data_IF_518525606010
#
_entry.id   IF_518525606010
#
_cell.length_a   1.000
_cell.length_b   1.000
_cell.length_c   1.000
_cell.angle_alpha   90.00
_cell.angle_beta   90.00
_cell.angle_gamma   90.00
#
_symmetry.space_group_name_H-M   'P 1'
#
loop_
_entity.id
_entity.type
_entity.pdbx_description
1 polymer ?
#
# COMPACT_ATOMS: atom_id res chain seq x y z
N UNK A 1 28.44 -7.86 50.58
CA UNK A 1 29.28 -8.64 51.32
C UNK A 1 30.23 -8.46 50.48
N UNK A 2 31.91 -8.14 50.91
CA UNK A 2 33.35 -8.76 50.81
C UNK A 2 33.06 -10.15 51.91
N UNK A 3 34.10 -10.69 51.57
CA UNK A 3 35.61 -10.76 51.11
C UNK A 3 36.21 -12.26 50.42
N UNK A 4 37.30 -12.17 49.64
CA UNK A 4 38.90 -11.70 49.86
C UNK A 4 39.40 -12.41 48.80
N UNK A 5 40.88 -11.69 48.26
CA UNK A 5 42.05 -11.35 48.62
C UNK A 5 42.74 -12.77 49.36
N UNK A 6 43.78 -13.12 47.83
CA UNK A 6 45.01 -13.19 48.75
C UNK A 6 46.15 -13.09 47.44
N UNK A 7 47.82 -12.70 48.29
CA UNK A 7 48.55 -12.21 47.44
C UNK A 7 49.65 -12.95 47.72
N UNK A 8 50.96 -13.32 47.32
CA UNK A 8 52.12 -12.28 46.27
C UNK A 8 52.99 -12.82 45.75
N UNK A 9 53.35 -12.79 44.79
CA UNK A 9 55.03 -12.60 43.91
C UNK A 9 56.09 -13.57 44.08
N UNK A 10 56.57 -14.01 43.07
CA UNK A 10 58.54 -13.31 42.83
C UNK A 10 58.97 -13.64 41.56
N UNK A 11 60.20 -12.74 41.08
CA UNK A 11 60.42 -13.24 39.94
C UNK A 11 62.10 -13.24 40.67
N UNK A 12 63.11 -13.19 39.19
CA UNK A 12 63.39 -12.86 37.87
C UNK A 12 64.01 -13.70 36.97
N UNK A 13 65.08 -13.23 36.28
CA UNK A 13 65.16 -12.65 35.09
C UNK A 13 66.09 -13.63 33.75
N UNK A 14 66.02 -12.92 32.63
CA UNK A 14 67.42 -12.51 31.66
C UNK A 14 67.46 -13.61 30.29
N UNK A 15 68.26 -12.39 29.41
CA UNK A 15 68.78 -12.26 28.41
C UNK A 15 68.82 -13.18 27.22
N UNK A 16 68.82 -12.33 25.77
CA UNK A 16 69.97 -13.04 24.82
C UNK A 16 69.86 -14.03 24.13
N UNK A 17 70.18 -13.74 22.99
CA UNK A 17 70.54 -13.13 21.98
C UNK A 17 69.83 -13.98 20.29
N UNK A 18 69.63 -13.38 19.20
CA UNK A 18 70.96 -12.99 18.07
C UNK A 18 70.13 -12.53 17.07
N UNK A 19 70.82 -11.83 15.88
CA UNK A 19 70.31 -11.57 14.83
C UNK A 19 71.30 -12.07 13.83
N UNK A 20 70.85 -12.62 12.25
CA UNK A 20 72.12 -12.11 11.43
C UNK A 20 70.78 -11.69 9.97
N UNK A 21 71.33 -11.16 8.98
CA UNK A 21 71.19 -10.16 7.89
C UNK A 21 70.57 -11.04 6.92
N UNK A 22 69.46 -10.55 5.84
CA UNK A 22 69.09 -10.56 4.56
C UNK A 22 69.56 -9.56 3.29
N UNK A 23 69.42 -9.78 2.64
CA UNK A 23 70.00 -8.55 1.75
C UNK A 23 69.08 -7.38 0.59
N UNK A 24 69.85 -6.42 0.21
CA UNK A 24 69.22 -5.08 -0.35
C UNK A 24 69.15 -5.60 -1.68
N UNK A 25 67.59 -6.09 -2.60
CA UNK A 25 67.33 -5.93 -3.89
C UNK A 25 67.04 -4.73 -3.99
N UNK A 26 67.91 -4.13 -5.52
CA UNK A 26 67.64 -3.04 -6.14
C UNK A 26 66.08 -2.70 -6.74
N UNK A 27 65.77 -1.00 -6.00
CA UNK A 27 64.43 -0.70 -6.45
C UNK A 27 64.25 0.24 -8.06
N UNK A 28 63.92 -0.19 -8.60
CA UNK A 28 63.39 0.41 -10.19
C UNK A 28 62.69 1.63 -9.63
N UNK A 29 63.10 2.70 -10.35
CA UNK A 29 62.28 3.64 -10.33
C UNK A 29 61.11 4.08 -11.26
N UNK A 30 59.69 2.86 -10.83
CA UNK A 30 58.73 3.19 -11.76
C UNK A 30 58.29 4.93 -11.91
N UNK A 31 58.18 5.37 -13.15
CA UNK A 31 57.69 6.49 -13.75
C UNK A 31 56.37 6.99 -12.83
N UNK A 32 56.16 7.95 -12.07
CA UNK A 32 55.08 8.06 -11.19
C UNK A 32 53.75 8.65 -12.52
N UNK A 33 54.38 9.04 -13.43
CA UNK A 33 52.96 9.32 -14.11
C UNK A 33 52.42 8.82 -14.96
N UNK A 34 53.32 7.23 -15.19
CA UNK A 34 52.21 6.46 -15.95
C UNK A 34 51.24 5.77 -15.28
N UNK A 35 51.68 5.42 -13.73
CA UNK A 35 50.67 5.59 -12.95
C UNK A 35 49.07 6.14 -12.07
N UNK A 36 50.29 7.37 -12.42
CA UNK A 36 48.88 8.64 -12.82
C UNK A 36 47.75 8.35 -13.61
N UNK A 37 48.40 8.04 -14.85
CA UNK A 37 47.47 8.19 -16.28
C UNK A 37 46.70 7.34 -16.38
N UNK A 38 47.22 6.31 -16.11
CA UNK A 38 46.37 4.65 -16.09
C UNK A 38 45.37 5.04 -15.05
N UNK A 39 45.52 5.43 -14.05
CA UNK A 39 44.66 5.86 -12.76
C UNK A 39 43.51 6.48 -13.00
N UNK A 40 44.03 7.93 -14.12
CA UNK A 40 42.66 8.53 -14.51
C UNK A 40 41.70 8.07 -14.85
N UNK A 41 42.38 6.95 -16.32
CA UNK A 41 42.18 6.48 -17.36
C UNK A 41 40.90 5.07 -17.00
N UNK A 42 41.24 4.38 -15.96
CA UNK A 42 40.66 3.82 -14.78
C UNK A 42 39.47 4.57 -14.60
N UNK A 43 39.37 5.45 -13.81
CA UNK A 43 38.37 6.05 -13.27
C UNK A 43 37.44 6.75 -14.21
N UNK A 44 38.04 7.33 -15.15
CA UNK A 44 37.06 7.55 -16.45
C UNK A 44 36.27 6.73 -17.60
N UNK A 45 36.72 5.79 -17.10
CA UNK A 45 35.96 4.19 -17.59
C UNK A 45 35.03 3.63 -16.65
N UNK A 46 35.28 3.91 -15.55
CA UNK A 46 34.39 3.72 -14.08
C UNK A 46 33.55 4.34 -14.34
N UNK A 47 33.72 5.84 -14.77
CA UNK A 47 32.98 6.93 -14.58
C UNK A 47 31.64 6.71 -15.80
N UNK A 48 32.23 6.42 -17.16
CA UNK A 48 31.26 6.64 -18.11
C UNK A 48 30.59 5.10 -18.33
N UNK A 49 30.85 3.90 -17.95
CA UNK A 49 30.36 2.74 -17.39
C UNK A 49 29.26 3.16 -16.27
N UNK A 50 29.51 3.66 -14.97
CA UNK A 50 28.45 4.18 -14.36
C UNK A 50 27.41 5.45 -14.72
N UNK A 51 27.73 5.91 -15.47
CA UNK A 51 26.90 7.06 -16.14
C UNK A 51 26.11 6.77 -17.17
N UNK A 52 26.46 5.49 -17.82
CA UNK A 52 25.84 4.70 -19.07
C UNK A 52 25.05 3.63 -17.89
N UNK A 53 25.34 2.64 -16.92
CA UNK A 53 24.28 2.47 -16.25
C UNK A 53 23.49 2.95 -15.31
N UNK A 54 23.71 4.60 -15.73
CA UNK A 54 22.49 5.50 -14.60
C UNK A 54 21.13 5.83 -15.52
N UNK A 55 21.96 6.21 -16.97
CA UNK A 55 20.76 5.86 -17.82
C UNK A 55 20.45 4.62 -18.17
N UNK A 56 19.66 4.09 -16.95
CA UNK A 56 18.78 2.79 -16.89
C UNK A 56 17.82 3.74 -18.05
N UNK A 57 17.72 2.35 -19.19
CA UNK A 57 16.23 3.24 -19.98
C UNK A 57 14.83 2.92 -19.15
N UNK A 58 14.49 4.13 -18.97
CA UNK A 58 12.93 4.23 -19.11
C UNK A 58 12.57 3.83 -20.05
N UNK A 59 12.12 2.15 -20.10
CA UNK A 59 11.10 1.49 -21.32
C UNK A 59 9.91 2.49 -21.06
N UNK A 60 9.64 3.13 -21.57
CA UNK A 60 8.11 4.06 -21.87
C UNK A 60 7.73 2.44 -22.35
N UNK A 61 7.05 1.93 -21.26
CA UNK A 61 6.23 1.08 -21.87
C UNK A 61 4.91 1.25 -22.09
N UNK A 62 5.13 1.61 -23.61
CA UNK A 62 4.09 2.40 -24.56
C UNK A 62 2.85 1.65 -24.15
N UNK A 63 1.37 2.24 -23.83
CA UNK A 63 0.41 1.64 -23.17
C UNK A 63 -0.34 1.03 -24.77
N UNK A 64 0.16 -0.10 -24.85
CA UNK A 64 -0.67 -0.32 -26.67
C UNK A 64 -2.18 0.45 -26.79
N UNK A 65 -2.47 0.53 -27.79
CA UNK A 65 -3.77 1.33 -28.18
C UNK A 65 -4.88 0.44 -27.93
N UNK A 66 -4.94 -0.16 -26.86
CA UNK A 66 -6.60 -0.79 -26.03
C UNK A 66 -7.25 -0.17 -26.18
N UNK A 67 -8.76 0.17 -27.15
CA UNK A 67 -10.37 0.46 -26.43
C UNK A 67 -10.87 0.08 -25.59
N UNK A 68 -10.43 -1.88 -25.27
CA UNK A 68 -11.32 -1.99 -24.41
C UNK A 68 -10.80 -1.69 -22.64
N UNK A 69 -11.83 -0.63 -22.26
CA UNK A 69 -11.74 -0.30 -21.27
C UNK A 69 -13.08 0.30 -20.91
N UNK A 70 -13.65 0.93 -19.19
CA UNK A 70 -15.02 1.13 -18.94
C UNK A 70 -15.09 1.73 -17.59
N UNK A 71 -16.02 2.68 -18.22
CA UNK A 71 -16.12 3.89 -16.55
C UNK A 71 -17.38 3.04 -15.61
N UNK A 72 -16.88 2.75 -14.51
CA UNK A 72 -17.85 1.96 -13.34
C UNK A 72 -17.95 3.57 -12.95
N UNK A 73 -19.10 4.12 -12.28
CA UNK A 73 -19.28 5.20 -11.85
C UNK A 73 -19.64 5.04 -10.11
N UNK A 74 -19.43 6.28 -9.35
CA UNK A 74 -19.79 5.71 -8.16
C UNK A 74 -21.53 5.89 -7.73
N UNK A 75 -22.39 4.70 -7.27
CA UNK A 75 -23.60 5.66 -7.30
C UNK A 75 -23.92 6.31 -6.27
N UNK A 76 -23.12 7.04 -5.11
CA UNK A 76 -23.40 8.67 -4.49
C UNK A 76 -22.12 9.51 -4.58
N UNK A 77 -22.37 10.37 -4.74
CA UNK A 77 -21.42 11.76 -4.62
C UNK A 77 -20.40 11.35 -3.64
N UNK A 78 -19.05 11.42 -4.05
CA UNK A 78 -17.94 11.14 -3.38
C UNK A 78 -17.95 11.79 -1.83
N UNK A 79 -17.52 11.16 -0.86
CA UNK A 79 -18.11 11.78 0.85
C UNK A 79 -16.80 11.31 1.58
N UNK A 80 -16.57 12.40 2.46
CA UNK A 80 -15.89 12.03 3.86
C UNK A 80 -16.36 11.49 4.77
N UNK A 81 -17.79 10.93 4.50
CA UNK A 81 -18.78 10.26 5.45
C UNK A 81 -19.08 9.00 5.37
N UNK A 82 -19.07 8.50 3.81
CA UNK A 82 -19.48 7.39 3.54
C UNK A 82 -18.05 6.99 3.02
N UNK A 83 -18.19 5.66 2.43
CA UNK A 83 -17.44 4.62 1.15
C UNK A 83 -17.86 5.13 0.37
N UNK A 84 -17.30 5.48 -0.97
CA UNK A 84 -17.82 5.38 -2.32
C UNK A 84 -17.91 3.85 -2.92
N UNK A 85 -18.92 3.88 -3.18
CA UNK A 85 -20.15 2.64 -3.56
C UNK A 85 -20.23 2.24 -5.28
N UNK A 86 -19.96 1.37 -5.94
CA UNK A 86 -20.60 0.77 -6.87
C UNK A 86 -21.69 0.11 -7.25
N UNK A 87 -22.61 0.11 -8.42
CA UNK A 87 -23.34 -0.93 -8.66
C UNK A 87 -22.68 -2.41 -9.01
N UNK A 88 -23.08 -3.80 -8.04
CA UNK A 88 -22.19 -4.85 -8.59
C UNK A 88 -23.60 -5.86 -8.32
N UNK A 89 -23.53 -6.99 -9.36
CA UNK A 89 -24.30 -8.16 -9.04
C UNK A 89 -23.70 -9.04 -9.21
N UNK A 90 -23.85 -9.70 -7.94
CA UNK A 90 -23.66 -11.24 -7.50
C UNK A 90 -24.47 -11.97 -7.52
N UNK A 91 -23.91 -13.57 -8.20
CA UNK A 91 -25.26 -14.64 -8.06
C UNK A 91 -26.55 -14.16 -8.17
N UNK A 92 -26.86 -12.83 -8.86
CA UNK A 92 -28.23 -11.97 -9.17
C UNK A 92 -29.12 -11.30 -8.05
N UNK A 93 -27.63 -11.39 -7.04
CA UNK A 93 -27.96 -10.43 -6.09
C UNK A 93 -27.53 -9.17 -6.36
N UNK A 94 -28.13 -8.34 -6.48
CA UNK A 94 -27.59 -6.98 -6.51
C UNK A 94 -27.06 -6.06 -5.05
N UNK A 95 -25.90 -5.77 -5.69
CA UNK A 95 -24.79 -5.42 -3.67
C UNK A 95 -24.18 -3.88 -4.61
N UNK A 96 -24.50 -2.95 -3.68
CA UNK A 96 -24.15 -1.28 -3.32
C UNK A 96 -22.62 -1.89 -2.64
N UNK A 97 -21.53 -1.99 -3.66
CA UNK A 97 -20.27 -2.66 -3.25
C UNK A 97 -19.37 -1.57 -2.72
N UNK A 98 -19.47 -1.50 -1.43
CA UNK A 98 -17.84 -0.62 -1.08
C UNK A 98 -16.62 -0.75 -2.00
N UNK A 99 -16.15 0.26 -2.57
CA UNK A 99 -14.87 0.25 -3.14
C UNK A 99 -13.63 0.68 -2.20
N UNK A 100 -12.73 -0.30 -1.81
CA UNK A 100 -11.44 -0.06 -0.84
C UNK A 100 -9.92 -0.40 -2.05
N UNK A 101 -9.47 0.49 -1.72
CA UNK A 101 -8.06 0.63 -2.51
C UNK A 101 -6.50 0.18 -1.35
N UNK A 102 -7.30 -0.10 -0.26
CA UNK A 102 -6.36 0.05 1.06
C UNK A 102 -6.37 -1.76 1.30
N UNK A 103 -7.05 -2.18 0.92
CA UNK A 103 -6.87 -4.08 0.36
C UNK A 103 -7.10 -4.73 -0.72
N UNK A 104 -7.17 -5.56 -0.71
CA UNK A 104 -7.49 -6.82 -2.05
C UNK A 104 -8.22 -7.84 -2.14
N UNK A 105 -9.14 -7.99 -2.68
CA UNK A 105 -9.80 -9.00 -2.22
C UNK A 105 -11.89 -8.68 -2.04
N UNK A 106 -12.16 -9.23 -2.80
CA UNK A 106 -14.01 -9.28 -2.59
C UNK A 106 -14.29 -9.74 -1.13
N UNK A 107 -15.17 -9.50 -0.34
CA UNK A 107 -15.56 -10.09 0.82
C UNK A 107 -17.25 -9.85 0.45
N UNK A 108 -18.29 -11.08 1.17
CA UNK A 108 -19.49 -10.93 1.20
C UNK A 108 -20.23 -12.13 2.62
N UNK A 109 -20.55 -11.44 2.54
CA UNK A 109 -21.61 -12.33 3.67
C UNK A 109 -22.05 -13.42 3.40
N UNK A 110 -21.88 -14.83 3.78
CA UNK A 110 -22.70 -15.99 3.49
C UNK A 110 -24.27 -15.91 3.52
N UNK A 111 -25.31 -14.84 4.36
CA UNK A 111 -26.63 -14.92 4.23
C UNK A 111 -27.06 -14.02 3.24
N UNK A 112 -26.28 -13.15 2.35
CA UNK A 112 -26.37 -12.92 1.19
C UNK A 112 -26.22 -13.21 -0.17
N UNK A 113 -25.63 -14.72 -0.02
CA UNK A 113 -25.67 -15.12 -1.28
C UNK A 113 -25.94 -16.84 -1.22
N UNK A 114 -27.07 -16.71 -0.46
CA UNK A 114 -28.04 -17.86 -0.24
C UNK A 114 -28.02 -18.92 -1.01
N UNK A 115 -27.81 -18.51 -2.18
CA UNK A 115 -27.62 -20.07 -3.40
C UNK A 115 -26.42 -20.50 -3.23
N UNK A 116 -25.68 -19.85 -2.70
CA UNK A 116 -24.04 -20.56 -2.59
C UNK A 116 -23.85 -21.97 -1.70
N UNK A 117 -23.95 -23.15 -1.81
CA UNK A 117 -23.72 -24.01 -0.75
C UNK A 117 -22.58 -23.72 0.22
N UNK A 118 -22.65 -24.30 1.50
CA UNK A 118 -21.74 -24.33 2.50
C UNK A 118 -20.07 -24.76 2.03
N UNK A 119 -20.68 -26.22 1.42
CA UNK A 119 -18.98 -27.02 0.87
C UNK A 119 -18.77 -26.43 -0.11
N UNK A 120 -18.93 -25.09 -0.98
CA UNK A 120 -18.30 -24.87 -2.14
C UNK A 120 -16.91 -23.88 -1.51
N UNK A 121 -16.33 -23.94 -2.58
CA UNK A 121 -15.01 -22.87 -2.56
C UNK A 121 -14.16 -23.69 -1.49
N UNK A 122 -12.88 -22.68 -1.18
CA UNK A 122 -11.71 -23.36 -0.03
C UNK A 122 -11.52 -22.43 1.02
N UNK A 123 -11.51 -22.56 2.04
CA UNK A 123 -11.34 -22.74 3.69
C UNK A 123 -10.53 -21.18 3.17
N UNK A 124 -10.80 -19.79 3.75
CA UNK A 124 -9.80 -18.92 4.14
C UNK A 124 -10.15 -17.97 4.97
N UNK A 125 -9.20 -17.16 5.29
CA UNK A 125 -9.35 -15.85 6.52
C UNK A 125 -8.71 -14.94 6.10
N UNK A 126 -9.29 -13.58 6.58
CA UNK A 126 -8.37 -12.27 6.22
C UNK A 126 -8.69 -11.44 7.75
N UNK A 127 -8.00 -10.68 7.46
CA UNK A 127 -8.06 -10.05 9.05
C UNK A 127 -7.93 -8.59 8.91
N UNK A 128 -8.62 -7.34 9.46
CA UNK A 128 -7.90 -6.11 8.97
C UNK A 128 -7.32 -5.62 10.43
N UNK A 129 -5.57 -5.25 10.09
CA UNK A 129 -4.96 -5.00 11.33
C UNK A 129 -5.57 -3.32 11.71
N UNK A 130 -6.57 -2.56 10.51
CA UNK A 130 -6.70 -1.29 11.40
C UNK A 130 -7.88 -1.06 12.43
N UNK A 131 -9.12 -2.04 11.93
CA UNK A 131 -10.26 -2.09 12.21
C UNK A 131 -10.33 -3.56 13.48
N UNK A 132 -8.83 -4.06 13.41
CA UNK A 132 -9.30 -5.43 14.34
C UNK A 132 -10.20 -6.11 13.89
N UNK A 133 -10.74 -6.81 12.77
CA UNK A 133 -11.71 -7.55 12.62
C UNK A 133 -10.93 -8.87 11.77
N UNK A 134 -11.50 -10.13 12.48
CA UNK A 134 -11.00 -11.53 11.53
C UNK A 134 -11.94 -11.52 11.09
N UNK A 135 -12.32 -11.87 9.49
CA UNK A 135 -13.62 -12.88 8.64
C UNK A 135 -12.89 -13.82 8.78
N UNK A 136 -13.77 -14.98 8.52
CA UNK A 136 -13.56 -16.71 8.14
C UNK A 136 -14.86 -17.14 7.17
N UNK A 137 -13.94 -17.94 5.94
CA UNK A 137 -15.23 -18.54 5.25
C UNK A 137 -14.37 -18.76 4.13
N UNK A 138 -14.88 -18.75 2.92
CA UNK A 138 -14.43 -19.61 1.80
C UNK A 138 -14.08 -19.04 0.72
N UNK A 139 -13.10 -19.01 -0.12
CA UNK A 139 -12.82 -18.63 -1.55
C UNK A 139 -13.45 -19.64 -2.77
N UNK A 140 -14.34 -18.93 -3.05
CA UNK A 140 -15.69 -19.20 -4.00
C UNK A 140 -15.13 -18.18 -5.30
N UNK A 141 -15.50 -18.97 -6.17
CA UNK A 141 -15.03 -18.32 -8.19
C UNK A 141 -16.64 -18.24 -8.06
N UNK A 142 -16.76 -16.65 -8.18
CA UNK A 142 -17.81 -16.11 -8.20
C UNK A 142 -17.87 -15.15 -9.39
N UNK A 143 -18.99 -15.21 -10.46
CA UNK A 143 -18.98 -13.79 -11.45
C UNK A 143 -19.65 -12.68 -10.63
N UNK A 144 -18.73 -11.08 -11.24
CA UNK A 144 -19.31 -9.98 -10.50
C UNK A 144 -19.31 -9.04 -11.53
N UNK A 145 -20.40 -8.50 -12.05
CA UNK A 145 -21.18 -7.96 -12.98
C UNK A 145 -21.55 -6.79 -12.28
N UNK A 146 -20.42 -5.42 -13.65
CA UNK A 146 -20.43 -3.84 -12.97
C UNK A 146 -21.52 -3.23 -13.75
N UNK A 147 -22.10 -2.35 -13.55
CA UNK A 147 -23.05 -1.10 -14.48
C UNK A 147 -21.72 -0.37 -14.44
N UNK A 148 -21.54 0.12 -15.77
CA UNK A 148 -20.88 1.58 -16.39
C UNK A 148 -21.53 1.97 -16.69
N UNK A 149 -21.14 3.31 -17.08
CA UNK A 149 -21.67 4.49 -17.76
C UNK A 149 -22.47 4.67 -19.11
N UNK A 150 -23.69 5.04 -19.42
CA UNK A 150 -24.51 5.10 -20.34
C UNK A 150 -24.85 3.65 -21.18
N UNK A 151 -24.99 2.78 -19.55
CA UNK A 151 -25.44 1.37 -20.08
C UNK A 151 -24.59 0.03 -20.53
N UNK A 152 -23.24 0.74 -20.58
CA UNK A 152 -22.44 -0.33 -20.42
C UNK A 152 -22.04 -1.16 -18.85
N UNK A 153 -21.01 -2.51 -19.51
CA UNK A 153 -21.94 -3.16 -18.45
C UNK A 153 -20.09 -4.14 -18.59
N UNK A 154 -19.39 -4.60 -17.12
CA UNK A 154 -18.26 -5.53 -17.59
C UNK A 154 -18.61 -6.77 -16.23
N UNK A 155 -17.99 -7.67 -16.77
CA UNK A 155 -18.33 -9.36 -16.01
C UNK A 155 -16.45 -9.26 -15.37
N UNK A 156 -16.34 -9.58 -13.94
CA UNK A 156 -15.25 -10.26 -13.32
C UNK A 156 -15.59 -11.53 -12.91
N UNK A 157 -14.45 -12.45 -13.11
CA UNK A 157 -14.34 -13.87 -12.56
C UNK A 157 -13.57 -13.91 -11.45
N UNK A 158 -13.49 -13.75 -10.33
CA UNK A 158 -12.59 -14.32 -9.07
C UNK A 158 -13.11 -14.63 -8.17
N UNK A 159 -11.85 -15.11 -7.03
CA UNK A 159 -12.47 -15.72 -6.01
C UNK A 159 -12.69 -14.38 -4.84
N UNK A 160 -14.24 -14.84 -4.27
CA UNK A 160 -14.31 -14.04 -3.54
C UNK A 160 -14.66 -14.58 -2.33
N UNK A 161 -14.24 -14.38 -1.04
CA UNK A 161 -14.20 -14.18 0.35
C UNK A 161 -15.82 -14.72 0.55
N UNK A 162 -16.68 -15.65 0.17
CA UNK A 162 -17.77 -15.86 1.37
C UNK A 162 -18.09 -15.82 2.49
N UNK A 163 -18.13 -14.97 3.33
CA UNK A 163 -17.65 -14.93 4.79
C UNK A 163 -19.01 -15.68 5.76
N UNK A 164 -18.27 -16.69 6.37
CA UNK A 164 -19.60 -17.64 7.07
C UNK A 164 -19.25 -16.86 8.55
N UNK A 165 -18.29 -16.84 8.86
CA UNK A 165 -18.10 -15.58 10.22
C UNK A 165 -17.49 -14.58 10.80
N UNK A 166 -17.20 -13.76 11.30
CA UNK A 166 -16.31 -12.60 11.60
C UNK A 166 -16.68 -12.36 12.93
N UNK A 167 -15.26 -11.90 13.90
CA UNK A 167 -14.89 -11.31 14.92
C UNK A 167 -14.37 -10.23 15.08
N UNK A 168 -15.34 -9.44 16.29
CA UNK A 168 -13.46 -8.15 16.49
C UNK A 168 -12.38 -9.39 17.34
N UNK A 169 -11.43 -8.64 16.79
CA UNK A 169 -10.41 -9.77 17.19
C UNK A 169 -9.02 -8.70 17.82
N UNK A 170 -9.49 -7.85 18.86
CA UNK A 170 -8.12 -6.82 19.55
C UNK A 170 -6.99 -7.38 19.29
N UNK A 171 -6.52 -9.00 20.14
CA UNK A 171 -5.48 -9.64 20.30
C UNK A 171 -5.16 -10.72 18.89
N UNK A 172 -5.96 -10.43 17.97
CA UNK A 172 -4.68 -11.18 16.68
C UNK A 172 -3.69 -10.84 16.14
N UNK A 173 -2.70 -11.97 16.13
CA UNK A 173 -1.37 -11.58 15.66
C UNK A 173 -1.56 -12.46 14.05
N UNK A 174 -1.14 -11.88 13.27
CA UNK A 174 -1.42 -12.37 11.87
C UNK A 174 0.05 -13.11 11.42
N UNK A 175 0.96 -12.71 12.46
CA UNK A 175 1.92 -13.58 11.99
C UNK A 175 1.90 -15.38 12.46
N UNK A 176 1.03 -15.70 13.29
CA UNK A 176 0.70 -16.68 13.74
C UNK A 176 -0.94 -17.23 14.20
N UNK A 177 -1.90 -16.15 14.23
CA UNK A 177 -2.91 -16.46 14.19
C UNK A 177 -3.69 -17.17 12.89
N UNK A 178 -4.82 -17.80 12.27
CA UNK A 178 -5.30 -17.86 11.32
C UNK A 178 -6.39 -18.14 11.42
N UNK A 179 -7.27 -18.73 11.70
CA UNK A 179 -8.69 -18.95 11.43
C UNK A 179 -9.61 -18.65 12.69
N UNK A 180 -9.12 -18.94 13.48
CA UNK A 180 -9.71 -17.85 15.11
C UNK A 180 -9.23 -17.18 15.84
N UNK A 181 -10.04 -16.27 16.48
CA UNK A 181 -9.91 -15.39 17.40
C UNK A 181 -9.05 -15.48 18.59
N UNK A 182 -7.99 -15.23 18.83
CA UNK A 182 -7.03 -15.61 20.46
C UNK A 182 -7.35 -15.02 20.94
N UNK A 183 -7.98 -15.31 22.59
CA UNK A 183 -8.41 -14.94 23.84
C UNK A 183 -7.63 -14.14 24.31
N UNK A 184 -7.96 -12.83 24.74
CA UNK A 184 -6.91 -11.49 25.65
C UNK A 184 -6.34 -12.03 26.84
N UNK A 185 -5.58 -11.27 27.11
CA UNK A 185 -4.51 -11.95 27.89
C UNK A 185 -5.12 -12.03 29.35
N UNK A 186 -6.65 -11.81 29.33
CA UNK A 186 -7.30 -12.05 30.88
C UNK A 186 -8.66 -12.74 30.77
N UNK A 187 -8.33 -13.09 29.73
CA UNK A 187 -9.53 -14.11 29.01
C UNK A 187 -10.34 -13.94 28.41
N UNK A 188 -10.82 -12.57 28.30
CA UNK A 188 -11.55 -12.34 26.86
C UNK A 188 -12.26 -12.48 25.67
N UNK A 189 -13.31 -12.90 25.81
CA UNK A 189 -13.49 -13.55 24.68
C UNK A 189 -14.02 -12.63 23.45
N UNK A 190 -13.83 -12.82 22.02
CA UNK A 190 -14.05 -12.32 21.07
C UNK A 190 -15.34 -11.90 20.82
N UNK A 191 -15.64 -10.62 19.96
CA UNK A 191 -17.05 -10.37 20.14
C UNK A 191 -17.37 -10.42 18.67
N UNK A 192 -18.47 -11.69 18.24
CA UNK A 192 -18.90 -11.63 16.93
C UNK A 192 -19.51 -10.90 16.34
N UNK A 193 -19.67 -10.91 15.07
CA UNK A 193 -20.46 -9.90 14.43
C UNK A 193 -21.39 -10.38 13.34
N UNK A 194 -22.55 -9.76 13.14
CA UNK A 194 -23.55 -10.09 11.82
C UNK A 194 -22.82 -10.34 10.66
N UNK A 195 -23.05 -11.09 10.12
CA UNK A 195 -22.26 -11.19 8.24
C UNK A 195 -23.78 -10.97 7.65
N UNK A 196 -24.45 -10.76 8.20
CA UNK A 196 -25.84 -10.11 7.02
C UNK A 196 -25.69 -8.84 6.09
N UNK A 197 -24.49 -8.09 7.08
CA UNK A 197 -24.10 -6.80 6.49
C UNK A 197 -23.23 -6.66 5.86
N UNK A 198 -22.24 -7.78 5.82
CA UNK A 198 -20.78 -7.90 5.64
C UNK A 198 -20.68 -7.58 3.55
N UNK A 199 -20.03 -6.60 2.92
CA UNK A 199 -19.82 -6.04 1.95
C UNK A 199 -18.92 -5.52 1.68
N UNK A 200 -18.04 -5.51 0.59
CA UNK A 200 -16.65 -4.83 0.52
C UNK A 200 -15.59 -5.54 -0.48
N UNK A 201 -15.25 -4.16 -1.55
CA UNK A 201 -14.53 -5.24 -2.49
C UNK A 201 -13.10 -4.18 -2.44
N UNK A 202 -12.12 -4.96 -2.21
CA UNK A 202 -10.58 -4.45 -2.08
C UNK A 202 -10.13 -4.48 -3.48
N UNK A 203 -9.85 -3.49 -3.92
CA UNK A 203 -9.46 -3.32 -5.53
C UNK A 203 -7.68 -2.84 -4.85
N UNK A 204 -6.87 -2.38 -4.02
CA UNK A 204 -5.69 -2.26 -3.82
C UNK A 204 -4.47 -3.61 -4.11
N UNK A 205 -3.49 -3.61 -3.99
CA UNK A 205 -2.32 -3.89 -4.23
C UNK A 205 -0.93 -3.79 -2.92
N UNK A 206 0.05 -4.91 -2.87
CA UNK A 206 0.90 -4.74 -2.22
C UNK A 206 0.64 -4.89 -0.46
N UNK A 207 -0.18 -5.90 -0.22
CA UNK A 207 -0.66 -6.26 1.09
C UNK A 207 -0.88 -7.54 0.79
N UNK A 208 -0.37 -8.23 0.34
CA UNK A 208 -0.74 -9.60 0.54
C UNK A 208 0.45 -11.18 1.58
N UNK A 209 1.58 -9.78 2.21
CA UNK A 209 2.47 -10.30 3.52
C UNK A 209 1.53 -10.81 4.61
N UNK A 210 1.96 -11.76 4.87
CA UNK A 210 1.30 -12.06 6.65
C UNK A 210 1.66 -11.13 7.48
N UNK A 211 2.64 -10.40 7.68
CA UNK A 211 1.88 -9.07 9.20
C UNK A 211 1.20 -8.37 8.07
N UNK A 212 0.49 -8.24 7.26
CA UNK A 212 -1.14 -7.82 6.68
C UNK A 212 -2.40 -8.24 7.06
N UNK A 213 -2.27 -9.20 7.62
CA UNK A 213 -3.38 -10.13 7.67
C UNK A 213 -4.48 -10.46 6.24
N UNK A 214 -3.71 -10.74 5.33
CA UNK A 214 -3.95 -10.85 4.42
C UNK A 214 -3.18 -12.00 3.12
N UNK A 215 -3.22 -12.71 3.92
CA UNK A 215 -2.76 -14.09 3.01
C UNK A 215 -3.16 -14.20 1.62
N UNK A 216 -3.95 -13.85 1.34
CA UNK A 216 -5.02 -14.34 -0.04
C UNK A 216 -5.15 -12.94 -1.36
N UNK A 217 -4.12 -11.96 -0.76
CA UNK A 217 -4.62 -10.11 -1.43
C UNK A 217 -3.50 -10.24 -2.92
N UNK A 218 -3.40 -11.00 -3.53
CA UNK A 218 -2.89 -11.23 -4.66
C UNK A 218 -3.70 -10.84 -5.61
N UNK A 219 -3.09 -10.09 -7.20
CA UNK A 219 -3.39 -9.53 -8.31
C UNK A 219 -5.06 -9.95 -9.15
N UNK A 220 -4.66 -11.53 -8.54
CA UNK A 220 -5.70 -12.72 -9.14
C UNK A 220 -7.58 -12.15 -8.50
N UNK A 221 -7.05 -11.97 -6.99
CA UNK A 221 -8.56 -11.57 -6.44
C UNK A 221 -9.01 -10.07 -6.31
N UNK A 222 -7.93 -9.13 -7.22
CA UNK A 222 -8.92 -8.22 -7.08
C UNK A 222 -9.98 -8.18 -8.46
N UNK A 223 -11.32 -7.91 -8.56
CA UNK A 223 -12.17 -7.63 -9.10
C UNK A 223 -11.62 -6.81 -11.05
N UNK A 224 -11.16 -5.51 -10.52
CA UNK A 224 -10.74 -4.68 -11.98
C UNK A 224 -9.70 -4.94 -12.55
N UNK A 225 -9.02 -6.07 -11.91
CA UNK A 225 -7.76 -6.36 -12.60
C UNK A 225 -8.14 -7.86 -13.30
N UNK A 226 -8.97 -8.34 -12.90
CA UNK A 226 -9.38 -9.85 -13.84
C UNK A 226 -10.94 -9.80 -14.41
N UNK A 227 -11.08 -8.34 -15.29
CA UNK A 227 -12.46 -8.34 -16.10
C UNK A 227 -12.39 -9.67 -17.26
N UNK A 228 -13.38 -10.46 -17.71
CA UNK A 228 -13.59 -11.45 -18.89
C UNK A 228 -14.04 -11.03 -19.51
N UNK A 229 -15.40 -9.79 -19.43
CA UNK A 229 -16.40 -9.07 -20.69
C UNK A 229 -16.26 -7.95 -20.43
N UNK A 230 -16.20 -7.42 -21.25
CA UNK A 230 -16.92 -5.95 -20.91
C UNK A 230 -18.41 -5.56 -22.03
N UNK A 231 -19.29 -5.20 -22.48
CA UNK A 231 -20.33 -5.18 -22.96
C UNK A 231 -20.61 -6.43 -23.58
N UNK A 232 -20.44 -7.63 -23.15
CA UNK A 232 -20.84 -8.76 -23.78
C UNK A 232 -19.71 -9.46 -24.69
N UNK A 233 -18.45 -8.78 -24.84
CA UNK A 233 -16.99 -9.04 -25.43
C UNK A 233 -16.19 -9.52 -24.56
N UNK A 234 -15.77 -10.79 -25.14
CA UNK A 234 -14.47 -11.13 -24.26
C UNK A 234 -13.05 -10.56 -24.12
N UNK A 235 -13.25 -9.70 -23.03
CA UNK A 235 -11.76 -9.50 -22.73
C UNK A 235 -10.30 -10.53 -22.86
N UNK A 236 -9.63 -10.77 -23.90
CA UNK A 236 -9.01 -11.82 -24.03
C UNK A 236 -7.71 -11.05 -23.56
N UNK A 237 -6.35 -12.52 -22.76
CA UNK A 237 -5.52 -11.90 -22.07
C UNK A 237 -4.56 -10.43 -22.65
N UNK A 238 -3.94 -9.67 -21.81
CA UNK A 238 -3.53 -8.73 -22.92
C UNK A 238 -4.44 -7.43 -23.94
N UNK A 239 -5.60 -8.20 -23.87
CA UNK A 239 -6.47 -7.34 -24.91
C UNK A 239 -6.98 -5.51 -23.98
N UNK A 240 -6.59 -6.09 -23.15
CA UNK A 240 -6.71 -4.82 -21.89
C UNK A 240 -5.53 -4.34 -21.14
N UNK A 241 -5.36 -2.59 -21.05
CA UNK A 241 -4.02 -3.16 -20.32
C UNK A 241 -4.57 -2.84 -18.68
N UNK A 242 -4.17 -3.90 -17.90
CA UNK A 242 -4.47 -4.09 -16.82
C UNK A 242 -4.34 -3.26 -16.09
N UNK A 243 -4.73 -2.36 -15.30
CA UNK A 243 -4.96 -1.48 -14.75
C UNK A 243 -6.36 -0.18 -14.36
N UNK A 244 -6.82 0.58 -13.19
CA UNK A 244 -7.86 1.47 -13.24
C UNK A 244 -6.97 2.98 -13.16
N UNK A 245 -8.09 3.49 -12.90
CA UNK A 245 -7.74 4.91 -12.44
C UNK A 245 -8.88 5.64 -11.55
N UNK A 246 -8.71 5.63 -10.30
CA UNK A 246 -9.82 6.10 -9.29
C UNK A 246 -9.97 7.49 -9.01
N UNK A 247 -11.41 8.05 -9.86
CA UNK A 247 -11.69 9.84 -9.24
C UNK A 247 -12.48 9.47 -8.18
N UNK A 248 -13.29 10.73 -8.26
CA UNK A 248 -14.68 11.22 -7.04
C UNK A 248 -15.79 10.55 -7.90
N UNK A 249 -15.76 10.23 -9.42
CA UNK A 249 -17.02 10.27 -10.10
C UNK A 249 -17.33 8.54 -10.10
N UNK A 250 -16.10 7.91 -10.20
CA UNK A 250 -15.88 6.22 -9.89
C UNK A 250 -14.88 5.64 -9.99
N UNK A 251 -14.57 4.33 -10.97
CA UNK A 251 -13.46 4.05 -11.65
C UNK A 251 -13.50 3.46 -12.97
N UNK A 252 -12.27 4.02 -13.77
CA UNK A 252 -11.88 3.75 -14.88
C UNK A 252 -10.93 2.77 -14.77
N UNK A 253 -11.95 1.38 -15.54
CA UNK A 253 -10.55 -0.23 -15.89
C UNK A 253 -10.21 0.07 -17.08
N UNK A 254 -9.06 -0.76 -16.91
CA UNK A 254 -8.41 -0.75 -18.54
C UNK A 254 -7.75 0.41 -18.79
N UNK A 255 -6.89 0.92 -18.49
CA UNK A 255 -5.79 2.25 -18.87
C UNK A 255 -5.66 1.99 -20.55
N UNK A 256 -6.15 3.24 -20.93
CA UNK A 256 -5.48 3.90 -22.26
C UNK A 256 -4.79 4.92 -22.49
N UNK A 257 -4.23 5.10 -23.76
CA UNK A 257 -2.93 6.28 -23.67
C UNK A 257 -3.25 8.06 -23.03
N UNK A 258 -5.46 7.86 -23.72
CA UNK A 258 -5.65 9.55 -23.62
C UNK A 258 -6.07 9.67 -22.35
N UNK A 259 -6.25 8.35 -21.96
CA UNK A 259 -6.74 8.45 -19.53
C UNK A 259 -6.06 8.56 -18.83
N UNK A 260 -4.43 8.25 -19.04
CA UNK A 260 -3.31 8.42 -18.49
C UNK A 260 -2.67 9.58 -18.59
N UNK A 261 -2.64 10.35 -19.67
CA UNK A 261 -1.77 11.23 -20.46
C UNK A 261 -1.33 12.56 -19.42
N UNK A 262 -2.17 12.76 -18.49
CA UNK A 262 -1.98 13.45 -17.60
C UNK A 262 -1.33 13.22 -15.94
N UNK A 263 -1.01 11.93 -16.19
CA UNK A 263 -0.77 11.12 -15.04
C UNK A 263 0.78 11.35 -14.46
N UNK A 264 1.37 12.48 -13.86
CA UNK A 264 2.45 11.96 -12.77
C UNK A 264 2.50 10.55 -12.31
N UNK A 265 3.39 9.88 -12.81
CA UNK A 265 3.95 8.11 -12.43
C UNK A 265 4.62 8.12 -11.33
N UNK A 266 5.17 7.33 -10.73
CA UNK A 266 6.10 6.31 -10.23
C UNK A 266 6.39 5.12 -10.02
N UNK A 267 7.66 4.54 -10.37
CA UNK A 267 7.56 3.19 -10.81
C UNK A 267 7.57 2.37 -9.01
N UNK A 268 7.14 1.61 -9.05
CA UNK A 268 6.36 0.75 -8.06
C UNK A 268 7.28 -0.90 -8.13
N UNK A 269 7.91 -0.93 -6.67
CA UNK A 269 8.76 -2.51 -6.61
C UNK A 269 7.95 -3.58 -6.99
N UNK A 270 8.76 -4.63 -6.85
CA UNK A 270 7.94 -5.96 -7.33
C UNK A 270 7.12 -6.56 -6.05
N UNK A 271 6.33 -7.29 -6.06
CA UNK A 271 5.15 -7.43 -4.71
C UNK A 271 6.24 -8.74 -4.37
N UNK A 272 5.30 -9.49 -3.45
CA UNK A 272 5.98 -11.08 -2.54
C UNK A 272 5.82 -12.03 -3.46
N UNK A 273 4.55 -11.81 -4.71
CA UNK A 273 4.13 -13.29 -5.81
C UNK A 273 4.04 -12.66 -6.75
N UNK A 274 5.14 -11.51 -7.22
CA UNK A 274 5.57 -11.13 -8.77
C UNK A 274 5.56 -12.21 -10.01
N UNK A 275 6.58 -13.28 -8.96
CA UNK A 275 7.32 -14.16 -9.97
C UNK A 275 5.64 -15.38 -10.53
N UNK A 276 4.99 -15.45 -9.78
CA UNK A 276 3.68 -16.00 -9.92
C UNK A 276 2.70 -15.00 -10.81
N UNK A 277 2.87 -13.81 -10.59
CA UNK A 277 1.74 -12.75 -11.23
C UNK A 277 2.51 -11.69 -11.65
N UNK A 278 3.43 -11.32 -12.60
CA UNK A 278 3.93 -9.49 -12.85
C UNK A 278 2.90 -8.35 -12.67
N UNK A 279 1.69 -8.49 -11.77
CA UNK A 279 0.77 -7.12 -11.67
C UNK A 279 0.91 -7.50 -10.31
N UNK A 280 1.20 -8.52 -9.34
CA UNK A 280 1.74 -7.91 -7.71
C UNK A 280 3.16 -7.07 -7.60
N UNK A 281 2.38 -6.00 -7.29
CA UNK A 281 3.68 -4.74 -6.85
C UNK A 281 3.39 -4.53 -5.30
N UNK A 282 4.56 -3.87 -4.69
CA UNK A 282 4.73 -3.51 -3.84
C UNK A 282 3.61 -2.24 -3.25
N UNK A 283 3.51 -1.98 -2.02
CA UNK A 283 3.10 -0.71 -1.83
C UNK A 283 3.74 0.35 -2.29
N UNK A 284 2.91 1.59 -2.91
CA UNK A 284 4.02 2.62 -3.39
C UNK A 284 4.43 3.44 -2.74
N UNK A 285 5.55 4.32 -2.66
CA UNK A 285 6.53 5.07 -1.44
C UNK A 285 6.38 5.90 -1.57
N UNK A 286 6.18 6.90 -0.19
CA UNK A 286 6.93 7.97 0.09
C UNK A 286 7.46 8.74 0.84
N UNK A 287 8.04 10.27 0.97
CA UNK A 287 8.13 10.56 1.94
C UNK A 287 7.19 11.69 2.38
N UNK A 288 7.10 12.32 3.68
CA UNK A 288 6.81 13.50 4.45
C UNK A 288 7.57 13.71 5.80
N UNK A 289 7.03 14.93 6.26
CA UNK A 289 7.48 16.07 7.19
C UNK A 289 6.51 16.68 7.67
N UNK A 290 7.12 17.23 9.15
CA UNK A 290 6.06 17.26 10.09
C UNK A 290 6.49 18.89 10.28
N UNK A 291 5.65 19.68 10.26
CA UNK A 291 5.70 21.17 10.51
C UNK A 291 7.00 21.69 9.78
N UNK A 292 7.21 20.82 8.69
CA UNK A 292 8.52 21.24 7.68
C UNK A 292 10.13 20.58 8.47
N UNK A 293 9.74 19.97 9.66
CA UNK A 293 10.79 19.20 9.74
C UNK A 293 10.87 18.11 9.39
N UNK A 294 12.41 17.09 9.71
CA UNK A 294 12.09 15.86 9.53
C UNK A 294 12.37 15.35 8.25
N UNK A 295 12.42 13.92 7.56
CA UNK A 295 12.38 13.34 6.34
C UNK A 295 11.58 11.86 6.87
N UNK A 296 10.38 11.38 6.74
CA UNK A 296 9.92 10.22 7.32
C UNK A 296 9.79 9.52 5.95
N UNK A 297 10.84 8.44 5.36
CA UNK A 297 10.54 7.74 4.13
C UNK A 297 10.13 6.73 4.52
N UNK A 298 8.74 5.83 3.74
CA UNK A 298 8.43 4.63 3.77
C UNK A 298 7.27 4.66 2.47
N UNK A 299 6.52 3.79 2.73
CA UNK A 299 5.32 2.80 2.49
C UNK A 299 3.53 4.00 2.39
N UNK A 300 3.03 4.06 1.34
CA UNK A 300 1.70 4.91 0.77
C UNK A 300 0.44 3.84 0.81
N UNK A 301 -0.47 3.92 1.15
CA UNK A 301 -1.52 3.42 0.86
C UNK A 301 -2.49 4.43 0.74
N UNK A 302 -3.11 4.71 -0.68
CA UNK A 302 -4.19 5.62 -0.69
C UNK A 302 -5.55 4.85 -0.71
N UNK A 303 -6.05 5.11 0.70
CA UNK A 303 -7.15 3.96 0.95
C UNK A 303 -8.83 4.35 0.94
N UNK A 304 -9.43 4.05 -0.23
CA UNK A 304 -10.81 4.61 -0.40
C UNK A 304 -12.01 4.55 1.16
N UNK A 305 -11.84 2.98 1.71
CA UNK A 305 -12.27 2.25 3.00
C UNK A 305 -12.52 3.38 3.53
N UNK A 306 -11.42 4.47 3.77
CA UNK A 306 -11.70 5.05 5.54
C UNK A 306 -11.27 6.49 5.06
N UNK A 307 -11.94 7.61 5.87
CA UNK A 307 -12.11 8.95 5.82
C UNK A 307 -10.74 10.07 6.70
N UNK A 308 -10.01 8.78 7.49
CA UNK A 308 -9.15 9.20 8.75
C UNK A 308 -7.56 8.87 8.13
N UNK A 309 -6.49 9.75 7.84
CA UNK A 309 -5.45 9.05 8.35
C UNK A 309 -4.75 8.40 9.48
N UNK A 310 -3.91 7.32 9.11
CA UNK A 310 -3.01 6.95 9.98
C UNK A 310 -1.54 6.97 9.32
N UNK A 311 -0.74 8.08 10.33
CA UNK A 311 0.71 8.16 10.08
C UNK A 311 1.31 7.78 11.47
N UNK A 312 2.73 6.89 10.68
CA UNK A 312 3.98 6.32 11.43
C UNK A 312 5.22 7.44 10.92
N UNK A 313 5.81 8.26 12.29
CA UNK A 313 6.98 8.98 11.75
C UNK A 313 8.26 7.40 12.01
N UNK A 314 9.31 7.95 11.40
CA UNK A 314 10.57 7.21 11.88
C UNK A 314 10.72 7.40 13.52
N UNK A 315 11.67 6.23 13.74
CA UNK A 315 11.91 6.22 15.34
C UNK A 315 12.70 7.54 15.72
N UNK A 316 11.81 7.96 17.16
CA UNK A 316 12.10 8.95 17.52
C UNK A 316 12.27 10.11 17.01
N UNK A 317 11.28 10.05 15.68
CA UNK A 317 10.52 11.52 15.67
C UNK A 317 9.38 11.81 16.64
N UNK A 318 9.34 12.83 17.00
CA UNK A 318 7.79 13.09 17.89
C UNK A 318 6.63 13.54 16.78
N UNK A 319 5.62 12.77 17.01
CA UNK A 319 4.41 13.38 16.47
C UNK A 319 4.12 14.47 17.56
N UNK A 320 3.74 15.70 17.17
CA UNK A 320 2.67 16.41 18.23
C UNK A 320 1.56 15.87 18.11
N UNK A 321 1.24 15.35 19.47
CA UNK A 321 -0.20 14.49 20.09
C UNK A 321 -1.37 15.39 21.13
N UNK A 322 -2.15 14.89 20.81
CA UNK A 322 -3.77 15.34 21.71
C UNK A 322 -3.65 14.10 22.19
N UNK A 323 -4.90 13.89 23.43
CA UNK A 323 -5.39 12.63 23.70
C UNK A 323 -6.95 13.50 24.19
N UNK A 324 -8.13 13.05 23.95
CA UNK A 324 -8.98 13.69 23.77
C UNK A 324 -10.35 12.75 23.93
N UNK A 325 -11.28 13.04 24.83
CA UNK A 325 -12.54 11.76 24.66
C UNK A 325 -12.72 11.16 23.33
N UNK A 326 -12.96 9.70 23.49
CA UNK A 326 -13.20 8.97 21.80
C UNK A 326 -14.57 9.85 21.54
N UNK A 327 -14.34 10.37 19.99
CA UNK A 327 -16.01 11.03 19.52
C UNK A 327 -16.77 9.62 19.03
N UNK A 328 -16.38 8.48 19.41
CA UNK A 328 -17.53 7.55 18.64
C UNK A 328 -17.79 6.46 20.10
N UNK A 329 -19.28 6.89 20.69
CA UNK A 329 -19.63 6.95 21.98
C UNK A 329 -19.98 5.01 22.18
N UNK A 330 -19.94 4.20 20.75
CA UNK A 330 -19.65 2.65 20.69
C UNK A 330 -18.21 2.59 20.27
N UNK A 331 -17.45 3.55 21.40
CA UNK A 331 -15.52 3.13 20.63
C UNK A 331 -15.38 3.00 22.78
N UNK A 332 -14.90 1.63 22.67
CA UNK A 332 -14.75 0.62 23.89
C UNK A 332 -13.23 1.82 24.47
N UNK A 333 -12.56 2.34 23.74
CA UNK A 333 -11.80 3.21 24.31
C UNK A 333 -12.48 4.53 24.64
N UNK A 334 -12.02 5.00 26.54
CA UNK A 334 -12.92 5.88 26.68
C UNK A 334 -12.30 7.52 25.96
N UNK A 335 -11.28 7.21 26.30
CA UNK A 335 -10.28 8.10 25.41
C UNK A 335 -9.43 7.74 23.96
N UNK A 336 -8.86 8.69 22.92
CA UNK A 336 -8.01 8.49 21.51
C UNK A 336 -7.10 9.84 21.48
N UNK A 337 -5.76 8.72 21.08
CA UNK A 337 -5.05 10.03 20.16
C UNK A 337 -4.92 10.53 19.33
N UNK A 338 -4.51 11.71 18.92
CA UNK A 338 -4.41 12.27 17.88
C UNK A 338 -3.20 13.04 17.92
N UNK A 339 -3.24 13.44 16.16
CA UNK A 339 -2.31 14.71 15.89
C UNK A 339 -2.98 15.85 16.69
N UNK A 340 -2.09 17.20 16.42
CA UNK A 340 -2.87 18.05 17.30
C UNK A 340 -2.84 19.34 16.36
N UNK A 341 -4.53 19.46 16.51
CA UNK A 341 -4.52 21.03 15.59
C UNK A 341 -3.41 22.18 15.50
N UNK A 342 -3.23 22.68 14.14
CA UNK A 342 -2.26 23.35 13.53
C UNK A 342 -1.03 22.08 13.20
N UNK A 343 -0.43 21.12 13.31
CA UNK A 343 -0.14 20.77 12.92
C UNK A 343 0.31 20.11 11.72
N UNK A 344 1.40 21.27 10.88
CA UNK A 344 1.27 21.24 9.13
C UNK A 344 1.83 19.74 8.96
N UNK A 345 1.41 18.91 8.08
CA UNK A 345 1.87 17.44 7.22
C UNK A 345 2.21 18.00 5.99
N UNK A 346 2.96 17.27 5.39
CA UNK A 346 3.84 17.71 4.24
C UNK A 346 4.25 16.62 3.41
N UNK A 347 3.22 15.95 2.40
CA UNK A 347 3.61 14.45 1.61
C UNK A 347 4.06 14.65 -0.13
N UNK A 348 5.26 14.26 -0.24
CA UNK A 348 5.57 13.69 -1.63
C UNK A 348 6.04 12.80 -1.98
N UNK A 349 5.49 12.23 -2.93
CA UNK A 349 5.14 10.71 -3.80
C UNK A 349 6.57 10.75 -5.07
N UNK A 350 7.44 9.62 -4.67
CA UNK A 350 7.94 8.91 -3.75
C UNK A 350 8.78 9.70 -2.87
N UNK A 351 9.26 10.85 -2.94
CA UNK A 351 9.94 11.56 -2.06
C UNK A 351 9.79 13.31 -2.10
N UNK A 352 10.40 14.00 -1.00
CA UNK A 352 10.42 14.99 -0.88
C UNK A 352 11.19 16.18 -1.75
N UNK A 353 12.49 15.63 -2.18
CA UNK A 353 12.77 16.72 -2.95
C UNK A 353 12.54 16.37 -4.49
N UNK A 354 11.94 15.54 -4.90
CA UNK A 354 11.96 15.36 -6.45
C UNK A 354 10.26 14.12 -6.09
N UNK A 355 9.21 14.86 -5.79
CA UNK A 355 7.85 14.22 -6.00
C UNK A 355 7.21 14.52 -7.57
N UNK A 356 6.43 13.26 -8.35
CA UNK A 356 5.92 13.19 -9.01
C UNK A 356 4.39 14.10 -8.48
N UNK A 357 4.02 13.69 -7.42
CA UNK A 357 3.55 14.78 -6.78
C UNK A 357 3.62 15.04 -5.39
N UNK A 358 3.04 16.10 -4.83
CA UNK A 358 3.03 16.27 -3.37
C UNK A 358 1.81 17.13 -3.18
N UNK A 359 1.24 17.31 -2.27
CA UNK A 359 0.09 17.80 -1.38
C UNK A 359 0.44 18.38 0.40
N UNK A 360 0.69 18.99 0.84
CA UNK A 360 -0.02 19.41 1.90
C UNK A 360 -0.85 20.04 2.50
N UNK A 361 -1.50 19.92 4.22
CA UNK A 361 -2.12 20.32 4.58
C UNK A 361 -1.91 20.63 6.47
N UNK A 362 -2.03 21.16 7.25
CA UNK A 362 -2.34 21.34 8.87
C UNK A 362 -4.07 21.09 9.17
N UNK A 363 -3.34 19.97 10.34
CA UNK A 363 -4.17 19.00 11.10
C UNK A 363 -5.69 19.99 11.64
N UNK A 364 -6.96 20.33 11.71
CA UNK A 364 -7.86 20.93 11.94
C UNK A 364 -8.69 22.18 10.71
N UNK A 365 -7.56 22.72 9.61
CA UNK A 365 -7.86 23.57 8.79
C UNK A 365 -8.83 23.48 7.99
N UNK A 366 -9.72 22.02 7.73
CA UNK A 366 -11.09 21.54 7.63
C UNK A 366 -10.87 21.85 5.87
N UNK A 367 -9.53 21.72 5.45
CA UNK A 367 -9.83 21.92 4.10
C UNK A 367 -9.96 20.03 3.32
N UNK A 368 -10.64 20.28 2.08
CA UNK A 368 -11.34 19.41 1.31
C UNK A 368 -10.18 17.87 1.07
N UNK A 369 -8.95 18.59 1.29
CA UNK A 369 -7.97 16.86 1.14
C UNK A 369 -7.52 16.70 2.49
N UNK A 370 -7.88 17.47 4.12
CA UNK A 370 -7.42 16.65 5.06
C UNK A 370 -8.16 15.34 5.44
N UNK A 371 -7.34 14.77 5.94
CA UNK A 371 -8.53 13.45 6.54
C UNK A 371 -9.20 13.64 7.67
N UNK A 372 -10.18 13.44 7.81
CA UNK A 372 -11.19 13.42 9.12
C UNK A 372 -10.52 13.71 10.29
N UNK A 373 -9.57 12.87 10.68
CA UNK A 373 -8.24 13.09 11.74
C UNK A 373 -7.58 12.75 11.22
N UNK A 374 -5.64 12.25 11.90
CA UNK A 374 -5.13 11.97 11.83
C UNK A 374 -4.71 11.05 12.91
N UNK A 375 -4.69 9.63 12.63
CA UNK A 375 -4.60 9.28 13.81
C UNK A 375 -3.00 8.58 13.73
N UNK A 376 -2.10 9.26 14.98
CA UNK A 376 -0.82 8.52 15.21
C UNK A 376 -0.50 6.96 15.47
N UNK A 377 -0.05 6.56 14.78
CA UNK A 377 0.77 5.07 14.94
C UNK A 377 2.03 4.96 15.53
N UNK A 378 2.07 3.95 16.55
CA UNK A 378 3.61 4.12 16.98
C UNK A 378 5.03 3.71 16.31
N UNK A 379 6.28 4.19 16.17
CA UNK A 379 7.10 4.20 15.63
C UNK A 379 8.05 2.99 15.99
N UNK A 380 7.40 2.25 15.88
CA UNK A 380 8.10 0.92 16.03
C UNK A 380 8.76 -0.30 14.76
N UNK A 381 8.21 0.41 13.51
CA UNK A 381 8.17 -0.02 12.22
C UNK A 381 8.27 1.02 11.32
N UNK A 382 9.05 0.81 10.10
CA UNK A 382 9.38 1.97 8.90
C UNK A 382 8.15 2.78 8.76
N UNK A 383 8.43 4.21 8.64
CA UNK A 383 7.39 5.10 7.49
C UNK A 383 6.52 4.99 7.13
N UNK A 384 4.79 5.18 7.86
CA UNK A 384 4.13 4.78 6.61
C UNK A 384 2.57 5.94 7.01
N UNK A 385 2.33 6.07 5.67
CA UNK A 385 0.82 6.72 5.48
C UNK A 385 0.00 6.14 5.17
N UNK A 386 -1.32 5.94 5.94
CA UNK A 386 -2.66 5.27 4.76
C UNK A 386 -3.43 6.93 4.94
N UNK A 387 -3.45 7.40 3.56
CA UNK A 387 -4.03 8.62 3.24
C UNK A 387 -5.57 9.31 3.74
N UNK A 388 -6.32 8.08 4.09
CA UNK A 388 -7.49 7.83 3.52
C UNK A 388 -7.73 8.55 2.30
N UNK A 389 -9.36 8.12 2.26
CA UNK A 389 -10.11 9.04 0.62
C UNK A 389 -10.15 10.51 0.38
N UNK A 390 -9.82 11.43 1.39
CA UNK A 390 -9.72 12.46 1.13
C UNK A 390 -8.89 12.93 0.28
N UNK A 391 -7.92 12.71 -0.37
CA UNK A 391 -6.84 12.84 -1.25
C UNK A 391 -7.84 12.77 -2.69
N UNK A 392 -8.63 11.90 -2.51
CA UNK A 392 -9.42 12.56 -4.39
C UNK A 392 -10.42 13.21 -4.36
N UNK A 393 -10.35 14.35 -3.23
CA UNK A 393 -10.86 15.44 -3.61
C UNK A 393 -10.48 16.47 -4.10
N UNK A 394 -8.33 16.13 -4.47
CA UNK A 394 -8.12 16.70 -4.89
C UNK A 394 -7.14 16.32 -6.35
N UNK A 395 -7.55 15.12 -6.73
CA UNK A 395 -6.28 14.57 -6.97
C UNK A 395 -6.98 13.20 -7.47
N UNK A 396 -7.04 12.75 -8.49
CA UNK A 396 -7.39 10.93 -9.13
C UNK A 396 -5.85 10.19 -9.35
N UNK A 397 -6.11 8.98 -8.80
CA UNK A 397 -5.08 7.78 -9.05
C UNK A 397 -4.83 6.65 -9.69
N UNK A 398 -4.02 6.25 -10.47
CA UNK A 398 -4.00 5.52 -11.17
C UNK A 398 -2.85 4.35 -11.17
N UNK A 399 -3.52 3.35 -11.07
CA UNK A 399 -2.33 1.96 -10.62
C UNK A 399 -2.67 1.39 -12.00
N UNK A 400 -1.40 1.62 -12.37
CA UNK A 400 -0.89 0.63 -13.95
C UNK A 400 -0.27 -0.77 -13.23
N UNK A 401 -0.93 -1.88 -13.69
CA UNK A 401 -0.51 -3.33 -12.83
C UNK A 401 0.18 -3.99 -14.04
N UNK A 402 0.39 -3.44 -15.27
CA UNK A 402 0.95 -3.86 -16.02
C UNK A 402 2.94 -3.56 -16.25
N UNK A 403 2.66 -2.11 -16.25
CA UNK A 403 3.99 -1.22 -15.94
C UNK A 403 4.43 -0.86 -14.58
N UNK A 404 3.78 -1.38 -14.04
CA UNK A 404 3.93 -1.12 -11.90
C UNK A 404 4.19 -0.20 -11.86
N UNK A 405 3.56 0.81 -12.20
CA UNK A 405 3.45 2.43 -12.14
C UNK A 405 2.33 2.74 -11.25
N UNK A 406 2.71 3.77 -10.13
CA UNK A 406 1.42 4.53 -9.58
C UNK A 406 1.18 6.29 -9.84
N UNK A 407 0.22 6.71 -10.24
CA UNK A 407 0.10 7.74 -10.89
C UNK A 407 -0.81 8.44 -10.13
N UNK A 408 -0.72 9.73 -10.12
CA UNK A 408 -1.10 10.94 -9.77
C UNK A 408 -1.92 11.95 -11.10
N UNK A 409 -3.15 12.32 -10.62
CA UNK A 409 -3.35 13.50 -11.70
C UNK A 409 -4.17 14.18 -10.78
N UNK A 410 -3.84 16.13 -11.05
CA UNK A 410 -4.40 17.03 -10.10
C UNK A 410 -6.07 17.14 -10.72
N UNK A 411 -7.41 16.95 -9.79
CA UNK A 411 -8.36 17.18 -10.15
C UNK A 411 -8.38 18.87 -9.63
N UNK A 412 -8.05 20.21 -10.66
CA UNK A 412 -8.37 21.18 -9.83
C UNK A 412 -9.91 21.29 -9.67
N UNK A 413 -10.16 22.72 -9.29
CA UNK A 413 -11.39 23.74 -9.52
C UNK A 413 -11.56 23.79 -11.11
N UNK A 414 -12.12 22.64 -11.77
CA UNK A 414 -13.25 22.24 -13.00
C UNK A 414 -14.07 22.80 -12.63
N UNK A 415 -14.53 24.43 -11.81
CA UNK A 415 -15.66 25.23 -12.48
C UNK A 415 -15.90 25.37 -14.25
N UNK A 416 -16.85 25.34 -14.69
CA UNK A 416 -17.02 25.09 -16.15
C UNK A 416 -15.84 23.98 -16.83
N UNK A 417 -17.11 23.21 -16.66
CA UNK A 417 -17.22 21.65 -18.27
C UNK A 417 -18.58 21.81 -18.39
N UNK A 418 -19.45 22.81 -18.65
CA UNK A 418 -20.59 23.24 -18.97
C UNK A 418 -20.67 22.87 -20.36
N UNK A 419 -21.13 21.46 -21.21
CA UNK A 419 -21.25 21.52 -22.63
C UNK A 419 -22.93 21.21 -22.46
N UNK A 420 -23.31 21.79 -23.46
CA UNK A 420 -24.83 21.57 -23.92
C UNK A 420 -25.66 20.09 -24.12
#
# INVERSE_FOLDING_TARGET
MKPGDYITRSAPPLLSTSTPSTPTHGRLKSSTLFWRVTGLIASLVLFTMYTNNTTMDTVDTEISPSNHSIFIPFIFEFSPKHVPQVMCTVEGVDIHMPVDTGSTGTLIGAPILLNIPSTAGTPAHHFFTSSKILYVGRMVELAMNFTGEGGSYATAKVPVLVVDKSWRCPWYNPLVDRFECPAGPHGEQAVERDTSQITYMGIGFGRNSLKDGMPFATPRVNPLLNLCTIDGESVKRGAMHAGYIVSREGVQVGLTPTAIREFAFTQLEPGLTWVEDSRDWAMASMCFSVNGEGRNCGSVLVDTGIAQMYIRAEKGVSMPTIVIPNPNPNGHAKVVKRVKPGTKITIGFPSLDQPAMSYSFTVGEKSAIEPNYVFPQLSNHSPYINTGRNLLFRYSIAFDAVGGRFGFRSVGNSATASVL
#
